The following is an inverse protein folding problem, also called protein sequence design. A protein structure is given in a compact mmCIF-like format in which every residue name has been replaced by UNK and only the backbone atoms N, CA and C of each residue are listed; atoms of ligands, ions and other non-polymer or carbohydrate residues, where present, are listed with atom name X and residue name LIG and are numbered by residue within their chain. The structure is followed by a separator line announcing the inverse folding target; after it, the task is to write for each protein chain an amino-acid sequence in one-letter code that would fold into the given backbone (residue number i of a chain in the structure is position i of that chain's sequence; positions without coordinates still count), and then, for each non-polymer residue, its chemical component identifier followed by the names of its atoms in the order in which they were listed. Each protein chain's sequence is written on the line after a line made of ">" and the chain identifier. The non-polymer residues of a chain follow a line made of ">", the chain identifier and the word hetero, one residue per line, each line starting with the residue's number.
data_IF_389478136502
#
_entry.id   IF_389478136502
#
_cell.length_a   1.000
_cell.length_b   1.000
_cell.length_c   1.000
_cell.angle_alpha   90.00
_cell.angle_beta   90.00
_cell.angle_gamma   90.00
#
_symmetry.space_group_name_H-M   'P 1'
#
loop_
_entity.id
_entity.type
_entity.pdbx_description
1 polymer ?
#
# COMPACT_ATOMS: atom_id res chain seq x y z
N UNK A 1 15.43 -17.18 60.97
CA UNK A 1 16.26 -16.60 60.53
C UNK A 1 15.98 -16.94 58.93
N UNK A 2 15.46 -15.91 58.08
CA UNK A 2 14.96 -16.69 56.61
C UNK A 2 15.64 -15.82 55.98
N UNK A 3 16.44 -16.98 55.26
CA UNK A 3 17.44 -16.55 53.76
C UNK A 3 16.60 -16.08 52.84
N UNK A 4 16.84 -15.08 52.14
CA UNK A 4 16.56 -14.33 51.25
C UNK A 4 17.20 -14.88 50.25
N UNK A 5 16.41 -15.24 48.95
CA UNK A 5 17.16 -15.61 47.47
C UNK A 5 17.67 -14.36 46.51
N UNK A 6 18.65 -14.02 45.80
CA UNK A 6 18.73 -12.65 45.56
C UNK A 6 17.85 -13.07 43.97
N UNK A 7 17.54 -11.65 43.84
CA UNK A 7 17.12 -11.51 42.16
C UNK A 7 17.62 -12.07 40.69
N UNK A 8 17.88 -12.69 39.95
CA UNK A 8 18.03 -12.34 38.36
C UNK A 8 17.85 -11.50 38.17
N UNK A 9 19.20 -10.28 37.88
CA UNK A 9 19.67 -9.52 37.17
C UNK A 9 18.91 -10.00 35.70
N UNK A 10 18.04 -9.33 34.60
CA UNK A 10 17.81 -9.77 33.17
C UNK A 10 19.04 -9.04 32.49
N UNK A 11 19.47 -9.58 32.08
CA UNK A 11 20.99 -9.28 31.07
C UNK A 11 19.96 -8.62 29.47
N UNK A 12 19.71 -7.22 29.41
CA UNK A 12 19.29 -6.81 28.07
C UNK A 12 21.17 -7.02 27.20
N UNK A 13 20.47 -7.93 26.30
CA UNK A 13 21.54 -7.69 24.72
C UNK A 13 21.60 -6.10 24.06
N UNK A 14 22.69 -5.88 24.65
CA UNK A 14 22.91 -4.82 23.85
C UNK A 14 22.99 -5.03 21.85
N UNK A 15 22.31 -4.72 21.49
CA UNK A 15 22.75 -5.08 19.85
C UNK A 15 23.55 -4.42 19.79
N UNK A 16 24.72 -4.77 19.18
CA UNK A 16 26.15 -4.00 19.23
C UNK A 16 26.15 -3.21 18.00
N UNK A 17 27.07 -1.97 18.28
CA UNK A 17 27.11 -0.49 17.71
C UNK A 17 27.95 -0.41 16.36
N UNK A 18 28.44 -1.67 15.79
CA UNK A 18 29.16 -2.04 14.56
C UNK A 18 28.33 -2.52 13.66
N UNK A 19 27.68 -1.83 13.34
CA UNK A 19 27.21 -1.89 11.74
C UNK A 19 27.59 -0.39 11.00
N UNK A 20 28.93 -1.07 9.93
CA UNK A 20 29.66 0.23 9.19
C UNK A 20 28.45 1.50 9.06
N UNK A 21 28.95 2.67 8.95
CA UNK A 21 27.80 3.80 9.13
C UNK A 21 28.48 4.43 7.64
N UNK A 22 27.30 4.09 6.83
CA UNK A 22 27.51 4.42 5.45
C UNK A 22 27.94 6.47 5.43
N UNK A 23 28.74 6.35 5.50
CA UNK A 23 28.90 7.63 5.01
C UNK A 23 29.26 8.39 3.78
N UNK A 24 28.07 9.52 3.84
CA UNK A 24 27.28 9.73 2.16
C UNK A 24 28.93 10.45 1.58
N UNK A 25 29.37 9.96 0.13
CA UNK A 25 30.02 11.08 -0.46
C UNK A 25 30.06 12.49 -0.49
N UNK A 26 30.77 13.27 0.05
CA UNK A 26 30.12 14.75 -0.61
C UNK A 26 30.24 15.44 -2.00
N UNK A 27 29.55 15.31 -2.15
CA UNK A 27 29.44 16.06 -3.84
C UNK A 27 29.93 17.64 -3.81
N UNK A 28 30.56 18.10 -4.35
CA UNK A 28 30.68 19.51 -4.76
C UNK A 28 29.30 19.86 -4.93
N UNK A 29 28.86 21.46 -4.62
CA UNK A 29 27.99 21.90 -5.01
C UNK A 29 27.97 22.68 -6.34
N UNK A 30 28.97 23.13 -6.69
CA UNK A 30 29.55 23.58 -7.77
C UNK A 30 29.36 23.33 -9.05
N UNK A 31 29.32 22.26 -8.97
CA UNK A 31 28.96 21.23 -9.72
C UNK A 31 27.69 20.94 -10.59
N UNK A 32 26.85 21.48 -9.73
CA UNK A 32 25.35 21.34 -9.80
C UNK A 32 24.74 22.45 -10.45
N UNK A 33 23.57 22.25 -11.88
CA UNK A 33 22.77 22.94 -12.49
C UNK A 33 21.83 22.50 -13.23
N UNK A 34 21.04 23.00 -13.27
CA UNK A 34 19.37 23.04 -13.84
C UNK A 34 19.52 23.29 -15.46
N UNK A 35 18.89 22.44 -16.42
CA UNK A 35 19.40 22.18 -17.66
C UNK A 35 17.76 21.90 -18.13
N UNK A 36 17.29 21.81 -19.82
CA UNK A 36 16.54 21.39 -19.62
C UNK A 36 17.14 20.30 -20.85
N UNK A 37 16.78 18.97 -20.59
CA UNK A 37 17.63 18.09 -21.84
C UNK A 37 16.81 17.70 -22.97
N UNK A 38 16.47 17.25 -23.56
CA UNK A 38 15.36 16.43 -24.86
C UNK A 38 16.21 15.04 -24.43
N UNK A 39 14.50 13.91 -24.21
CA UNK A 39 15.06 12.86 -23.36
C UNK A 39 15.45 12.05 -24.46
N UNK A 40 15.22 12.01 -25.68
CA UNK A 40 16.40 11.49 -26.28
C UNK A 40 18.15 11.38 -26.21
N UNK A 41 18.44 12.15 -25.51
CA UNK A 41 19.76 12.78 -25.39
C UNK A 41 19.87 11.74 -23.74
N UNK A 42 18.66 11.32 -23.01
CA UNK A 42 19.66 10.92 -21.37
C UNK A 42 19.38 9.25 -21.81
N UNK A 43 20.74 8.81 -21.65
CA UNK A 43 21.09 7.34 -21.15
C UNK A 43 20.98 6.73 -19.92
N UNK A 44 20.57 5.22 -20.18
CA UNK A 44 20.87 4.27 -18.60
C UNK A 44 21.84 4.17 -19.18
N UNK A 45 23.01 3.79 -18.01
CA UNK A 45 24.16 2.89 -18.22
C UNK A 45 23.63 1.67 -17.43
N UNK A 46 23.96 0.62 -18.53
CA UNK A 46 23.86 -0.69 -18.23
C UNK A 46 24.78 -1.44 -17.02
N UNK A 47 26.06 -0.65 -16.95
CA UNK A 47 26.57 -1.22 -16.44
C UNK A 47 26.80 -0.94 -14.57
N UNK A 48 26.06 0.45 -14.20
CA UNK A 48 25.60 0.66 -13.27
C UNK A 48 24.76 -0.18 -12.11
N UNK A 49 25.40 -1.44 -11.99
CA UNK A 49 24.31 -2.49 -10.80
C UNK A 49 23.69 -1.81 -9.81
N UNK A 50 24.06 -0.24 -9.70
CA UNK A 50 23.47 0.44 -8.48
C UNK A 50 22.25 1.14 -9.37
N UNK A 51 21.73 0.96 -10.40
CA UNK A 51 20.46 1.46 -10.72
C UNK A 51 19.22 0.27 -10.91
N UNK A 52 18.32 0.63 -10.51
CA UNK A 52 16.24 0.09 -9.79
C UNK A 52 16.32 -0.78 -11.89
N UNK A 53 16.82 -2.05 -12.09
CA UNK A 53 15.70 -2.99 -13.00
C UNK A 53 14.72 -1.71 -13.68
N UNK A 54 14.70 -1.36 -14.82
CA UNK A 54 13.76 -0.70 -15.70
C UNK A 54 12.51 -1.73 -15.58
N UNK A 55 11.12 -1.46 -15.24
CA UNK A 55 9.73 -2.26 -14.38
C UNK A 55 8.84 -1.58 -15.93
N UNK A 56 8.51 -2.07 -17.15
CA UNK A 56 7.51 -1.60 -18.12
C UNK A 56 6.54 -1.68 -17.71
N UNK A 57 6.42 -2.57 -16.05
CA UNK A 57 4.57 -2.39 -15.68
C UNK A 57 4.40 -1.48 -14.77
N UNK A 58 5.55 -1.06 -14.36
CA UNK A 58 5.26 0.71 -13.62
C UNK A 58 5.53 2.28 -14.68
N UNK A 59 5.88 1.60 -15.99
CA UNK A 59 6.25 2.74 -16.62
C UNK A 59 4.87 2.60 -17.42
N UNK A 60 4.35 1.41 -17.49
CA UNK A 60 2.84 1.57 -18.00
C UNK A 60 1.74 2.20 -17.01
N UNK A 61 1.92 2.21 -15.83
CA UNK A 61 0.69 2.31 -15.30
C UNK A 61 0.96 3.75 -15.04
N UNK A 62 2.33 4.70 -14.95
CA UNK A 62 2.51 5.75 -15.34
C UNK A 62 1.89 6.44 -16.02
N UNK A 63 2.24 6.06 -17.63
CA UNK A 63 1.79 6.36 -18.81
C UNK A 63 0.18 6.57 -18.68
N UNK A 64 -0.62 5.83 -18.48
CA UNK A 64 -2.12 5.88 -18.13
C UNK A 64 -2.56 7.28 -17.47
N UNK A 65 -1.53 7.20 -16.25
CA UNK A 65 -2.03 8.72 -15.50
C UNK A 65 -1.23 9.86 -15.99
N UNK A 66 -0.38 9.66 -17.17
CA UNK A 66 0.64 10.68 -17.43
C UNK A 66 0.25 12.16 -17.15
N UNK A 67 0.93 13.00 -16.56
CA UNK A 67 0.79 14.78 -16.73
C UNK A 67 1.94 15.19 -16.69
N UNK A 68 2.14 15.51 -18.33
CA UNK A 68 3.77 16.83 -18.13
C UNK A 68 3.99 17.82 -16.83
N UNK A 69 3.07 18.41 -16.70
CA UNK A 69 2.90 19.34 -15.19
C UNK A 69 3.32 18.64 -14.06
N UNK A 70 3.08 17.47 -14.03
CA UNK A 70 3.94 16.91 -12.64
C UNK A 70 5.58 16.07 -13.07
N UNK A 71 5.63 15.49 -13.69
CA UNK A 71 6.88 15.85 -14.01
C UNK A 71 7.92 16.45 -13.69
N UNK A 72 9.12 15.69 -12.48
CA UNK A 72 10.14 16.77 -11.49
C UNK A 72 11.08 16.41 -12.38
N UNK A 73 12.17 17.20 -11.85
CA UNK A 73 13.68 17.18 -12.91
C UNK A 73 14.02 16.21 -12.29
N UNK A 74 14.74 15.74 -13.76
CA UNK A 74 15.88 14.29 -13.62
C UNK A 74 16.88 14.86 -13.18
N UNK A 75 17.70 13.54 -12.28
CA UNK A 75 18.78 13.43 -11.87
C UNK A 75 20.04 12.95 -12.72
N UNK A 76 20.19 13.86 -13.07
CA UNK A 76 21.56 13.10 -14.35
C UNK A 76 22.85 13.59 -13.86
N UNK A 77 23.88 12.86 -14.87
CA UNK A 77 25.24 12.85 -14.63
C UNK A 77 25.92 13.08 -15.90
N UNK A 78 26.54 14.26 -16.22
CA UNK A 78 26.89 14.00 -17.62
C UNK A 78 28.70 13.97 -16.98
N UNK A 79 29.03 12.84 -18.09
CA UNK A 79 30.16 12.43 -17.91
C UNK A 79 31.78 13.08 -19.34
N UNK A 80 32.71 12.65 -18.69
CA UNK A 80 33.33 13.93 -19.66
C UNK A 80 33.14 12.96 -21.04
N UNK A 81 32.34 11.98 -21.66
CA UNK A 81 32.19 12.15 -22.71
C UNK A 81 31.05 12.86 -23.37
N UNK A 82 30.48 13.85 -22.67
CA UNK A 82 29.81 14.90 -22.70
C UNK A 82 28.50 14.11 -22.96
N UNK A 83 28.02 12.58 -22.61
CA UNK A 83 26.34 12.31 -22.93
C UNK A 83 25.87 12.42 -21.14
N UNK A 84 24.97 12.35 -20.92
CA UNK A 84 23.98 12.50 -20.30
C UNK A 84 23.38 11.04 -19.07
N UNK A 85 23.73 10.60 -18.06
CA UNK A 85 23.52 9.71 -17.51
C UNK A 85 21.88 9.78 -16.97
N UNK A 86 21.04 8.86 -16.40
CA UNK A 86 19.60 9.43 -15.77
C UNK A 86 20.32 8.38 -14.76
N UNK A 87 20.49 9.33 -13.42
CA UNK A 87 20.43 8.65 -12.46
C UNK A 87 19.31 8.40 -11.53
N UNK A 88 18.35 9.37 -11.77
CA UNK A 88 16.68 9.08 -11.47
C UNK A 88 16.40 10.00 -12.69
N UNK A 89 14.36 9.10 -12.13
CA UNK A 89 13.70 9.46 -12.90
C UNK A 89 13.69 8.68 -14.63
N UNK A 90 14.10 7.48 -14.43
CA UNK A 90 14.02 6.64 -15.69
C UNK A 90 12.72 5.96 -16.43
N UNK A 91 11.40 5.83 -15.35
CA UNK A 91 10.41 5.56 -16.00
C UNK A 91 10.08 6.88 -16.21
N UNK A 92 10.03 7.66 -16.07
CA UNK A 92 8.98 8.98 -16.39
C UNK A 92 9.95 9.44 -17.65
N UNK A 93 10.60 9.19 -17.73
CA UNK A 93 11.79 9.85 -19.31
C UNK A 93 11.22 8.74 -20.51
N UNK A 94 11.41 7.81 -19.83
CA UNK A 94 10.68 6.47 -21.03
C UNK A 94 9.04 6.85 -21.22
N UNK A 95 8.36 7.19 -20.81
CA UNK A 95 6.95 7.47 -20.87
C UNK A 95 7.05 8.53 -21.46
N UNK A 96 7.78 9.58 -21.03
CA UNK A 96 8.06 10.90 -22.06
C UNK A 96 8.45 10.82 -23.32
N UNK A 97 9.15 10.03 -23.35
CA UNK A 97 9.70 9.44 -24.68
C UNK A 97 8.70 9.20 -25.05
N UNK A 98 8.08 7.96 -25.27
CA UNK A 98 6.68 7.20 -25.68
C UNK A 98 5.68 8.33 -26.28
N UNK A 99 5.52 9.16 -25.56
CA UNK A 99 4.16 9.64 -25.61
C UNK A 99 4.70 11.24 -26.05
N UNK A 100 5.67 11.62 -26.47
CA UNK A 100 6.22 13.28 -27.01
C UNK A 100 7.09 12.55 -28.27
N UNK A 101 7.93 11.93 -28.17
CA UNK A 101 9.20 11.75 -28.85
C UNK A 101 10.59 12.65 -27.91
N UNK A 102 11.42 11.89 -29.18
CA UNK A 102 12.61 12.01 -28.61
C UNK A 102 13.45 13.57 -28.29
N UNK A 103 12.38 14.44 -28.75
CA UNK A 103 12.71 16.26 -29.03
C UNK A 103 12.07 16.80 -27.96
N UNK A 104 11.15 15.83 -26.99
CA UNK A 104 10.71 16.69 -25.95
C UNK A 104 11.72 17.08 -24.66
N UNK A 105 11.77 18.09 -24.09
CA UNK A 105 12.32 18.83 -23.04
C UNK A 105 11.66 18.39 -21.84
N UNK A 106 12.64 17.95 -21.42
CA UNK A 106 12.66 17.67 -19.93
C UNK A 106 13.48 18.91 -18.41
N UNK A 107 12.75 19.03 -17.50
CA UNK A 107 14.12 19.66 -16.57
C UNK A 107 14.73 18.79 -16.03
N UNK A 108 16.26 19.27 -15.81
CA UNK A 108 17.09 18.11 -15.14
C UNK A 108 17.93 19.04 -13.96
N UNK A 109 18.16 17.92 -13.16
CA UNK A 109 19.50 18.61 -12.13
C UNK A 109 20.96 17.90 -12.82
N UNK A 110 21.79 18.50 -13.31
CA UNK A 110 22.82 18.13 -13.91
C UNK A 110 24.13 18.48 -12.50
N UNK A 111 24.81 17.08 -12.58
CA UNK A 111 26.16 16.77 -12.21
C UNK A 111 27.40 16.68 -12.95
N UNK A 112 28.44 17.35 -13.08
CA UNK A 112 29.68 16.94 -14.22
C UNK A 112 30.43 16.08 -13.49
N UNK A 113 30.98 15.57 -13.89
CA UNK A 113 32.04 14.70 -13.95
C UNK A 113 32.25 13.98 -12.51
N UNK A 114 30.95 13.31 -12.28
CA UNK A 114 31.03 12.78 -10.92
C UNK A 114 31.82 11.37 -11.07
N UNK A 115 32.57 10.82 -9.79
CA UNK A 115 33.24 9.42 -10.19
C UNK A 115 31.95 8.28 -9.74
N UNK A 116 32.06 6.96 -9.94
CA UNK A 116 31.04 5.96 -10.01
C UNK A 116 30.44 6.30 -8.59
N UNK A 117 31.77 6.21 -7.48
CA UNK A 117 30.66 5.66 -5.97
C UNK A 117 29.83 7.57 -5.66
N UNK A 118 30.53 8.42 -6.51
CA UNK A 118 29.38 9.38 -6.24
C UNK A 118 28.38 9.70 -7.09
N UNK A 119 28.07 8.87 -8.13
CA UNK A 119 26.81 8.74 -9.02
C UNK A 119 26.30 7.82 -8.02
N UNK A 120 26.64 6.78 -7.45
CA UNK A 120 25.82 5.49 -6.44
C UNK A 120 25.22 5.90 -5.56
N UNK A 121 26.36 7.07 -4.39
CA UNK A 121 25.81 7.76 -3.80
C UNK A 121 24.61 8.59 -3.78
N UNK A 122 24.58 9.59 -5.23
CA UNK A 122 23.45 10.56 -5.31
C UNK A 122 22.50 9.42 -5.95
N UNK A 123 22.23 8.51 -6.69
CA UNK A 123 21.05 7.63 -6.47
C UNK A 123 20.28 7.16 -5.11
N UNK A 124 20.92 6.35 -3.73
CA UNK A 124 21.00 6.20 -2.81
C UNK A 124 19.98 6.88 -2.55
N UNK A 125 20.90 7.93 -1.92
CA UNK A 125 19.80 9.71 -1.46
C UNK A 125 18.50 10.09 -1.94
N UNK A 126 18.84 9.81 -3.57
CA UNK A 126 17.27 10.24 -3.94
C UNK A 126 16.08 9.15 -3.94
N UNK A 127 16.51 7.62 -3.76
CA UNK A 127 15.74 6.81 -3.52
C UNK A 127 15.50 6.69 -2.67
N UNK A 128 16.47 6.38 -1.12
CA UNK A 128 16.62 5.83 0.30
C UNK A 128 16.12 6.64 0.86
N UNK A 129 16.58 7.67 1.10
CA UNK A 129 15.94 8.53 1.88
C UNK A 129 14.83 9.16 1.93
N UNK A 130 14.13 9.63 0.52
CA UNK A 130 12.58 9.67 0.53
C UNK A 130 11.92 8.70 1.44
N UNK A 131 11.58 9.51 2.32
CA UNK A 131 10.86 9.21 2.93
C UNK A 131 9.14 8.83 2.14
N UNK A 132 8.99 7.66 2.62
CA UNK A 132 7.31 7.28 1.88
C UNK A 132 6.20 7.88 2.49
N UNK A 133 5.00 8.47 1.54
CA UNK A 133 4.09 9.23 2.36
C UNK A 133 3.26 8.34 2.77
N UNK A 134 2.86 8.11 3.98
CA UNK A 134 2.15 7.24 4.80
C UNK A 134 0.49 7.43 4.21
N UNK A 135 -0.14 6.40 4.17
CA UNK A 135 -1.10 6.11 3.52
C UNK A 135 -2.07 7.14 4.23
N UNK A 136 -2.40 7.52 5.59
CA UNK A 136 -3.40 8.44 5.81
C UNK A 136 -2.78 10.09 5.05
N UNK A 137 -1.82 10.25 4.70
CA UNK A 137 -1.24 11.46 4.47
C UNK A 137 -1.88 11.40 3.21
N UNK A 138 -1.88 10.86 2.59
CA UNK A 138 -2.21 10.45 0.96
C UNK A 138 -3.61 11.15 1.03
N UNK A 139 -4.40 10.08 1.78
CA UNK A 139 -5.64 10.14 1.98
C UNK A 139 -5.85 11.63 2.24
N UNK A 140 -5.64 11.98 3.27
CA UNK A 140 -5.81 13.72 3.75
C UNK A 140 -5.79 14.54 2.44
N UNK A 141 -4.50 14.54 1.98
CA UNK A 141 -4.43 15.32 0.43
C UNK A 141 -5.35 15.57 -0.65
N UNK A 142 -5.49 13.66 -1.04
CA UNK A 142 -6.36 13.06 -1.95
C UNK A 142 -7.85 13.78 -1.56
N UNK A 143 -8.50 14.00 -0.44
CA UNK A 143 -9.90 14.65 0.41
C UNK A 143 -9.68 15.82 0.20
N UNK A 144 -8.81 16.65 0.34
CA UNK A 144 -8.72 17.82 0.20
C UNK A 144 -8.85 18.33 -1.34
N UNK A 145 -8.31 17.34 -2.34
CA UNK A 145 -8.17 17.64 -4.09
C UNK A 145 -9.58 17.25 -4.58
N UNK A 146 -10.65 16.97 -3.19
CA UNK A 146 -11.61 16.46 -3.89
C UNK A 146 -11.65 15.57 -5.05
N UNK A 147 -10.22 14.27 -4.74
CA UNK A 147 -10.35 13.19 -5.40
C UNK A 147 -11.74 12.28 -5.36
N UNK A 148 -12.56 12.16 -6.04
CA UNK A 148 -13.83 11.76 -6.00
C UNK A 148 -14.42 10.38 -5.21
N UNK A 149 -13.44 9.67 -5.20
CA UNK A 149 -13.00 8.28 -4.35
C UNK A 149 -13.19 8.01 -3.10
N UNK A 150 -12.08 9.08 -3.06
CA UNK A 150 -11.93 9.43 -1.87
C UNK A 150 -12.88 10.15 -0.68
N UNK A 151 -13.24 11.28 -1.39
CA UNK A 151 -14.84 11.99 -1.09
C UNK A 151 -15.78 11.19 -0.64
N UNK A 152 -15.87 10.41 -1.39
CA UNK A 152 -17.39 9.41 -1.59
C UNK A 152 -17.24 8.55 -0.14
N UNK A 153 -15.83 7.73 0.02
CA UNK A 153 -15.50 6.95 0.78
C UNK A 153 -15.58 7.23 2.27
N UNK A 154 -14.76 8.79 2.67
CA UNK A 154 -15.07 9.66 3.56
C UNK A 154 -16.42 9.15 4.05
N UNK A 155 -17.45 10.06 2.91
CA UNK A 155 -19.07 10.56 3.17
C UNK A 155 -19.29 9.48 3.86
N UNK A 156 -19.02 7.83 3.32
CA UNK A 156 -19.60 6.53 4.09
C UNK A 156 -19.07 6.23 5.11
N UNK A 157 -17.90 6.53 5.17
CA UNK A 157 -17.11 6.62 6.86
C UNK A 157 -17.69 7.33 7.82
N UNK A 158 -17.71 8.57 7.20
CA UNK A 158 -18.80 9.45 8.27
C UNK A 158 -19.82 9.27 8.73
N UNK A 159 -20.79 9.10 7.22
CA UNK A 159 -21.91 8.01 8.06
C UNK A 159 -21.95 7.17 8.78
N UNK A 160 -21.23 6.55 8.68
CA UNK A 160 -21.04 5.02 10.20
C UNK A 160 -20.34 5.89 11.62
N UNK A 161 -20.28 7.54 11.64
CA UNK A 161 -19.93 7.96 12.75
C UNK A 161 -19.00 7.71 13.05
N UNK A 162 -17.90 7.30 11.74
CA UNK A 162 -16.41 6.80 12.17
C UNK A 162 -15.70 8.19 11.39
N UNK A 163 -14.33 7.96 11.63
CA UNK A 163 -13.31 8.99 10.79
C UNK A 163 -12.06 7.95 10.43
N UNK A 164 -11.31 8.40 9.38
CA UNK A 164 -10.58 8.06 8.84
C UNK A 164 -8.95 8.28 9.29
N UNK A 165 -7.96 7.73 9.93
CA UNK A 165 -6.92 8.42 10.84
C UNK A 165 -5.82 7.01 10.74
N UNK A 166 -4.27 7.86 11.16
CA UNK A 166 -3.37 6.79 11.11
C UNK A 166 -3.39 5.86 11.82
N UNK A 167 -4.17 5.49 12.77
CA UNK A 167 -3.84 4.26 13.60
C UNK A 167 -5.20 3.92 14.10
N UNK A 168 -5.63 2.89 14.04
CA UNK A 168 -7.57 2.34 14.58
C UNK A 168 -7.51 2.80 16.01
N UNK A 169 -8.55 3.65 16.53
CA UNK A 169 -8.73 3.84 17.77
C UNK A 169 -10.82 3.28 18.19
N UNK A 170 -10.98 3.75 19.15
CA UNK A 170 -12.36 3.83 19.03
C UNK A 170 -12.56 5.24 18.29
N UNK A 171 -13.87 4.52 17.66
CA UNK A 171 -14.28 5.13 16.30
C UNK A 171 -13.57 5.93 15.15
N UNK A 172 -12.37 5.17 15.23
CA UNK A 172 -11.24 5.89 14.03
C UNK A 172 -10.81 5.06 13.56
N UNK A 173 -10.59 4.74 12.01
CA UNK A 173 -10.28 3.70 11.23
C UNK A 173 -9.12 4.29 10.74
N UNK A 174 -7.86 3.04 11.03
CA UNK A 174 -6.66 3.42 10.78
C UNK A 174 -6.01 2.35 9.34
N UNK A 175 -7.35 1.70 9.02
CA UNK A 175 -7.37 1.07 7.53
C UNK A 175 -7.49 1.23 6.64
N UNK A 176 -6.39 2.68 6.23
CA UNK A 176 -6.78 3.35 5.05
C UNK A 176 -6.87 2.51 3.97
N UNK A 177 -5.71 1.80 3.09
CA UNK A 177 -5.89 0.80 2.01
C UNK A 177 -7.46 -0.08 2.14
N UNK A 178 -7.86 -0.49 3.04
CA UNK A 178 -8.79 -1.44 3.12
C UNK A 178 -10.23 -0.77 2.94
N UNK A 179 -10.66 0.35 3.68
CA UNK A 179 -11.50 0.99 3.26
C UNK A 179 -11.56 1.46 1.88
N UNK A 180 -10.60 1.98 1.42
CA UNK A 180 -10.21 2.91 -0.05
C UNK A 180 -10.90 1.48 -0.83
N UNK A 181 -9.56 0.50 -0.91
CA UNK A 181 -10.56 -0.80 -1.69
C UNK A 181 -11.23 -1.31 -2.21
N UNK A 182 -12.53 -1.44 -0.52
CA UNK A 182 -13.82 -1.99 -0.46
C UNK A 182 -14.93 -1.07 -1.12
N UNK A 183 -14.53 0.18 -0.52
CA UNK A 183 -15.17 1.87 -1.39
C UNK A 183 -15.09 1.44 -2.85
N UNK A 184 -14.03 1.36 -3.27
CA UNK A 184 -13.99 1.33 -4.78
C UNK A 184 -14.87 -0.11 -4.89
N UNK A 185 -15.13 -0.91 -4.97
CA UNK A 185 -15.46 -2.32 -5.43
C UNK A 185 -17.16 -1.57 -5.45
N UNK A 186 -17.47 -0.88 -4.59
CA UNK A 186 -19.18 -0.89 -5.08
C UNK A 186 -19.88 0.36 -3.79
N UNK A 187 -20.56 1.58 -3.93
CA UNK A 187 -21.41 2.20 -3.60
C UNK A 187 -22.34 1.61 -2.37
N UNK A 188 -21.49 2.05 -0.85
CA UNK A 188 -22.95 1.18 -0.11
C UNK A 188 -22.27 -0.09 0.82
N UNK A 189 -21.20 -0.60 -0.39
CA UNK A 189 -21.22 -2.11 0.46
C UNK A 189 -20.04 -1.73 1.81
N UNK A 190 -19.34 -0.15 1.47
CA UNK A 190 -18.42 0.13 2.69
C UNK A 190 -19.13 0.40 4.36
N UNK A 191 -19.76 0.74 4.61
CA UNK A 191 -21.36 1.15 5.40
C UNK A 191 -21.44 -0.25 5.82
N UNK A 192 -21.75 -1.15 5.40
CA UNK A 192 -22.60 -2.02 5.55
C UNK A 192 -21.30 -2.90 6.22
N UNK A 193 -19.80 -2.96 5.59
CA UNK A 193 -19.11 -3.74 6.08
C UNK A 193 -18.60 -3.01 7.54
N UNK A 194 -18.69 -1.84 7.47
CA UNK A 194 -18.27 -1.22 9.30
C UNK A 194 -19.09 -1.56 9.79
N UNK A 195 -20.58 -1.14 9.26
CA UNK A 195 -21.41 -1.65 10.80
C UNK A 195 -21.36 -3.19 11.19
N UNK A 196 -21.20 -4.06 10.50
CA UNK A 196 -21.49 -5.66 10.35
C UNK A 196 -20.09 -5.73 11.55
N UNK A 197 -19.10 -5.05 11.45
CA UNK A 197 -17.76 -5.34 12.26
C UNK A 197 -17.92 -4.27 13.45
N UNK A 198 -19.02 -3.98 13.65
CA UNK A 198 -19.33 -2.74 14.88
C UNK A 198 -20.47 -2.77 15.62
N UNK A 199 -21.03 -4.28 15.31
CA UNK A 199 -22.47 -4.96 15.62
C UNK A 199 -21.64 -6.20 16.20
N UNK A 200 -20.52 -6.80 15.42
CA UNK A 200 -19.74 -7.92 15.96
C UNK A 200 -19.20 -7.68 17.30
N UNK A 201 -17.94 -6.50 17.48
CA UNK A 201 -17.32 -6.35 18.46
C UNK A 201 -17.14 -5.04 19.05
N UNK A 202 -18.10 -3.90 18.63
CA UNK A 202 -18.29 -3.00 19.03
C UNK A 202 -17.42 -1.74 18.12
N UNK A 203 -17.30 -0.67 18.64
CA UNK A 203 -16.61 0.40 18.09
C UNK A 203 -15.15 1.10 18.52
N UNK A 204 -14.64 -1.00 18.68
CA UNK A 204 -12.93 -0.46 19.13
C UNK A 204 -12.09 -0.67 18.32
N UNK A 205 -10.96 -0.56 18.75
CA UNK A 205 -9.28 -0.14 17.57
C UNK A 205 -9.45 -1.92 16.76
N UNK A 206 -10.03 -2.69 17.54
CA UNK A 206 -9.53 -3.90 17.17
C UNK A 206 -10.36 -4.47 15.77
N UNK A 207 -11.60 -3.58 16.06
CA UNK A 207 -13.01 -3.74 15.10
C UNK A 207 -12.24 -3.39 13.89
N UNK A 208 -11.71 -2.61 13.30
CA UNK A 208 -11.06 -1.72 12.10
C UNK A 208 -9.91 -2.56 11.71
N UNK A 209 -9.52 -3.62 12.10
CA UNK A 209 -8.46 -4.46 11.57
C UNK A 209 -8.76 -4.57 9.76
N UNK A 210 -8.01 -4.40 9.55
CA UNK A 210 -7.10 -4.78 7.65
C UNK A 210 -7.53 -5.75 7.14
N UNK A 211 -7.56 -6.41 7.87
CA UNK A 211 -7.84 -7.97 6.97
C UNK A 211 -9.24 -8.47 7.17
N UNK A 212 -9.88 -8.01 8.61
CA UNK A 212 -11.04 -8.09 8.58
C UNK A 212 -12.19 -7.30 7.57
N UNK A 213 -11.59 -5.88 7.51
CA UNK A 213 -12.51 -5.09 6.55
C UNK A 213 -12.49 -5.79 5.15
N UNK A 214 -11.31 -6.24 5.07
CA UNK A 214 -11.40 -6.68 3.51
C UNK A 214 -11.83 -8.14 3.03
N UNK A 215 -11.51 -9.05 4.25
CA UNK A 215 -12.24 -10.35 4.13
C UNK A 215 -13.49 -10.35 4.45
N UNK A 216 -14.57 -9.40 5.06
CA UNK A 216 -15.40 -9.20 5.29
C UNK A 216 -16.64 -8.32 4.04
N UNK A 217 -15.68 -7.60 3.75
CA UNK A 217 -16.37 -6.83 2.37
C UNK A 217 -16.05 -7.57 1.15
N UNK A 218 -15.25 -8.94 1.13
CA UNK A 218 -15.30 -9.46 0.11
C UNK A 218 -16.67 -10.71 0.26
N UNK A 219 -16.81 -10.96 1.61
CA UNK A 219 -17.80 -11.83 1.79
C UNK A 219 -19.15 -11.16 1.03
N UNK A 220 -19.26 -10.21 1.66
CA UNK A 220 -20.40 -9.26 1.65
C UNK A 220 -20.74 -8.45 -0.40
N UNK A 221 -19.61 -8.63 -0.83
CA UNK A 221 -19.83 -8.28 -1.91
C UNK A 221 -19.86 -9.04 -2.83
N UNK A 222 -19.36 -10.88 -3.29
CA UNK A 222 -19.57 -11.67 -3.56
C UNK A 222 -20.39 -12.40 -3.65
N UNK A 223 -21.80 -12.00 -2.63
CA UNK A 223 -23.04 -12.76 -2.15
C UNK A 223 -24.00 -11.01 -2.43
N UNK A 224 -23.53 -9.87 -3.19
CA UNK A 224 -24.33 -9.18 -3.46
C UNK A 224 -25.19 -9.04 -5.09
N UNK A 225 -26.71 -9.15 -4.44
CA UNK A 225 -28.00 -9.25 -5.91
C UNK A 225 -27.48 -8.11 -6.71
N UNK A 226 -27.51 -7.98 -8.10
CA UNK A 226 -27.20 -6.77 -9.00
C UNK A 226 -28.63 -6.70 -9.01
N UNK A 227 -29.65 -7.77 -8.90
CA UNK A 227 -31.17 -7.03 -9.12
C UNK A 227 -31.48 -6.02 -8.38
N UNK A 228 -31.32 -6.08 -6.82
CA UNK A 228 -31.82 -6.03 -5.63
C UNK A 228 -31.17 -4.37 -5.25
N UNK A 229 -30.00 -4.12 -5.90
CA UNK A 229 -28.88 -3.84 -5.63
C UNK A 229 -28.50 -3.55 -3.62
N UNK A 230 -28.85 -5.20 -3.35
CA UNK A 230 -28.90 -5.50 -2.00
C UNK A 230 -27.88 -6.91 -1.63
N UNK A 231 -27.11 -7.03 -0.53
CA UNK A 231 -26.45 -7.98 0.00
C UNK A 231 -27.56 -9.28 0.09
N UNK A 232 -27.03 -10.47 -0.47
CA UNK A 232 -28.21 -11.37 -0.16
C UNK A 232 -27.93 -12.17 1.10
N UNK A 233 -26.66 -11.93 1.61
CA UNK A 233 -25.96 -12.21 3.08
C UNK A 233 -26.91 -11.68 3.47
N UNK A 234 -27.81 -12.13 4.89
CA UNK A 234 -28.15 -11.43 6.05
C UNK A 234 -26.54 -11.47 7.14
N UNK A 235 -27.06 -9.79 7.47
CA UNK A 235 -26.00 -8.83 7.86
C UNK A 235 -26.02 -9.32 9.30
N UNK A 236 -27.26 -9.54 10.38
CA UNK A 236 -27.27 -9.40 11.43
C UNK A 236 -26.81 -10.90 11.80
N UNK A 237 -27.15 -12.32 11.27
CA UNK A 237 -26.45 -13.20 11.40
C UNK A 237 -24.91 -13.80 10.77
N UNK A 238 -24.29 -12.81 10.24
CA UNK A 238 -23.05 -12.44 9.75
C UNK A 238 -22.39 -11.73 11.06
N UNK A 239 -22.69 -10.75 11.57
CA UNK A 239 -22.35 -10.43 13.05
C UNK A 239 -22.55 -11.28 14.33
N UNK A 240 -23.33 -12.06 13.98
CA UNK A 240 -23.87 -12.74 15.35
C UNK A 240 -22.41 -14.25 14.88
N UNK A 241 -22.46 -14.23 13.74
CA UNK A 241 -21.28 -15.64 13.19
C UNK A 241 -19.60 -15.00 13.48
N UNK A 242 -19.40 -13.72 13.60
CA UNK A 242 -18.00 -12.90 13.75
C UNK A 242 -17.59 -12.86 14.86
N UNK A 243 -19.04 -12.42 15.65
CA UNK A 243 -18.72 -12.19 17.85
C UNK A 243 -18.33 -13.41 17.77
N UNK A 244 -18.67 -14.61 17.67
CA UNK A 244 -18.33 -16.31 17.88
C UNK A 244 -16.58 -16.22 18.41
N UNK A 245 -15.92 -15.65 17.31
CA UNK A 245 -14.61 -15.18 18.10
C UNK A 245 -14.01 -14.08 17.71
N UNK A 246 -12.61 -13.82 18.59
CA UNK A 246 -12.26 -12.58 18.69
C UNK A 246 -11.37 -12.20 16.79
N UNK A 247 -11.40 -11.41 16.51
CA UNK A 247 -10.18 -10.86 15.59
C UNK A 247 -8.92 -11.38 15.13
N UNK A 248 -8.26 -11.24 16.95
CA UNK A 248 -7.43 -12.46 16.62
C UNK A 248 -7.36 -13.99 16.27
N UNK A 249 -8.37 -14.40 16.77
CA UNK A 249 -8.51 -15.75 16.58
C UNK A 249 -9.19 -15.87 15.07
N UNK A 250 -10.28 -15.15 14.60
CA UNK A 250 -10.18 -15.63 12.85
C UNK A 250 -8.52 -15.35 12.22
N UNK A 251 -7.52 -13.97 12.87
CA UNK A 251 -6.30 -14.01 12.04
C UNK A 251 -6.08 -15.56 11.75
N UNK A 252 -5.42 -15.75 13.36
CA UNK A 252 -4.83 -17.03 13.51
C UNK A 252 -4.94 -18.25 12.89
N UNK A 253 -6.16 -18.04 12.44
CA UNK A 253 -7.16 -19.46 12.01
C UNK A 253 -7.19 -19.51 10.68
N UNK A 254 -7.13 -18.34 9.75
CA UNK A 254 -6.59 -18.16 8.74
C UNK A 254 -5.19 -17.98 8.22
N UNK A 255 -4.62 -17.40 8.89
CA UNK A 255 -2.94 -17.81 8.66
C UNK A 255 -2.56 -19.35 8.86
N UNK A 256 -3.03 -20.09 9.75
CA UNK A 256 -2.62 -21.67 9.73
C UNK A 256 -3.34 -22.75 8.62
N UNK A 257 -4.51 -21.88 7.78
CA UNK A 257 -5.15 -22.23 6.56
C UNK A 257 -4.06 -22.41 5.74
N UNK A 258 -3.21 -21.11 5.87
CA UNK A 258 -2.01 -20.85 4.09
C UNK A 258 -0.84 -21.25 4.52
N UNK A 259 -0.46 -21.82 5.53
CA UNK A 259 0.75 -22.42 5.59
C UNK A 259 0.71 -23.67 4.86
N UNK A 260 -0.12 -24.13 4.64
CA UNK A 260 0.04 -25.79 3.39
C UNK A 260 -0.08 -25.00 2.05
N UNK A 261 0.38 -23.91 1.36
CA UNK A 261 -0.05 -23.67 -0.03
C UNK A 261 1.15 -22.18 -0.04
N UNK A 262 2.30 -22.37 -0.62
CA UNK A 262 3.17 -21.39 -1.37
C UNK A 262 2.51 -20.85 -1.70
N UNK A 263 2.44 -19.28 -1.68
CA UNK A 263 2.07 -17.86 -2.70
C UNK A 263 1.94 -16.78 -1.91
N UNK A 264 2.20 -15.58 -2.20
CA UNK A 264 1.71 -14.71 -2.40
C UNK A 264 0.11 -14.16 -1.66
N UNK A 265 -0.34 -14.60 -1.88
CA UNK A 265 -1.97 -14.40 -1.53
C UNK A 265 -2.42 -13.94 -0.32
N UNK A 266 -3.30 -12.70 -0.97
CA UNK A 266 -3.65 -11.68 0.19
C UNK A 266 -4.85 -12.60 1.38
N UNK A 267 -3.77 -12.56 2.81
CA UNK A 267 -4.14 -13.48 4.12
C UNK A 267 -5.47 -13.15 4.15
N UNK A 268 -6.13 -12.13 3.88
CA UNK A 268 -7.56 -11.59 3.38
C UNK A 268 -8.63 -12.84 2.91
N UNK A 269 -8.02 -13.86 1.93
CA UNK A 269 -9.11 -14.68 1.30
C UNK A 269 -9.31 -15.74 1.83
N UNK A 270 -8.44 -16.66 2.56
CA UNK A 270 -8.51 -17.66 3.86
C UNK A 270 -9.54 -16.86 4.74
N UNK A 271 -9.43 -15.78 5.30
CA UNK A 271 -10.03 -15.28 6.16
C UNK A 271 -11.72 -15.19 6.09
N UNK A 272 -11.94 -15.14 4.54
CA UNK A 272 -13.43 -14.59 4.17
C UNK A 272 -13.82 -16.31 3.90
N UNK A 273 -13.24 -16.95 3.18
CA UNK A 273 -13.36 -18.41 3.15
C UNK A 273 -13.44 -19.08 4.63
N UNK A 274 -13.37 -18.95 5.75
CA UNK A 274 -13.49 -19.16 7.16
C UNK A 274 -14.99 -18.63 7.83
N UNK A 275 -15.09 -17.26 7.08
CA UNK A 275 -16.09 -16.78 7.78
C UNK A 275 -17.36 -17.09 6.81
N UNK A 276 -17.45 -17.40 5.76
CA UNK A 276 -18.44 -18.13 4.57
C UNK A 276 -18.61 -19.67 5.60
N UNK A 277 -17.50 -20.67 5.57
CA UNK A 277 -17.52 -21.83 6.30
C UNK A 277 -18.61 -21.84 7.73
N UNK A 278 -18.49 -20.67 8.50
CA UNK A 278 -18.91 -20.67 9.72
C UNK A 278 -20.03 -20.11 9.61
N UNK A 279 -20.56 -18.93 8.71
CA UNK A 279 -21.73 -18.42 8.41
C UNK A 279 -22.80 -19.44 7.74
N UNK A 280 -22.50 -20.49 7.01
CA UNK A 280 -23.02 -21.45 6.46
C UNK A 280 -23.88 -22.54 7.55
N UNK A 281 -22.57 -22.81 8.65
CA UNK A 281 -23.03 -23.85 9.42
C UNK A 281 -24.70 -24.09 9.98
N UNK A 282 -25.17 -24.80 10.35
CA UNK A 282 -27.05 -25.06 9.98
C UNK A 282 -27.90 -24.62 9.47
N UNK A 283 -27.33 -23.80 7.96
CA UNK A 283 -28.23 -23.60 6.72
C UNK A 283 -28.43 -24.71 6.02
N UNK A 284 -30.00 -25.41 5.87
CA UNK A 284 -29.90 -26.75 5.67
C UNK A 284 -30.65 -26.52 3.98
N UNK A 285 -31.20 -24.95 3.44
CA UNK A 285 -31.74 -24.55 2.22
C UNK A 285 -30.53 -23.89 1.48
N UNK A 286 -30.21 -24.75 0.02
CA UNK A 286 -29.26 -24.31 -0.76
C UNK A 286 -29.07 -23.19 -1.19
N UNK A 287 -30.43 -22.39 -1.09
CA UNK A 287 -30.46 -20.82 -2.22
C UNK A 287 -29.69 -20.19 -1.01
N UNK A 288 -30.31 -20.03 0.25
CA UNK A 288 -29.50 -19.60 1.63
C UNK A 288 -27.97 -19.05 1.79
N UNK A 289 -27.45 -20.55 1.31
CA UNK A 289 -26.01 -20.86 1.16
C UNK A 289 -25.27 -19.50 0.52
N UNK A 290 -24.34 -18.83 1.62
CA UNK A 290 -23.41 -17.95 1.30
C UNK A 290 -22.38 -18.50 0.26
N UNK A 291 -21.57 -18.19 -0.69
CA UNK A 291 -21.06 -18.09 -1.58
C UNK A 291 -19.28 -17.92 -1.04
N UNK A 292 -18.51 -18.42 -1.10
CA UNK A 292 -16.71 -17.85 -0.96
C UNK A 292 -16.58 -17.45 -1.65
N UNK A 293 -15.91 -15.85 -1.92
CA UNK A 293 -14.85 -15.36 -2.93
C UNK A 293 -13.80 -15.99 -3.80
N UNK A 294 -14.34 -16.13 -4.48
CA UNK A 294 -13.17 -17.13 -5.88
C UNK A 294 -11.78 -16.62 -5.83
N UNK A 295 -11.05 -17.46 -5.90
CA UNK A 295 -9.39 -17.35 -6.10
C UNK A 295 -9.21 -16.12 -7.48
N UNK A 296 -9.12 -14.70 -6.84
CA UNK A 296 -8.82 -14.05 -8.08
C UNK A 296 -9.86 -12.70 -8.04
N UNK A 297 -11.48 -13.05 -7.01
CA UNK A 297 -12.01 -11.74 -6.95
C UNK A 297 -11.07 -10.32 -6.07
N UNK A 298 -10.08 -10.57 -5.87
CA UNK A 298 -9.53 -9.70 -4.74
C UNK A 298 -8.01 -9.05 -5.33
N UNK A 299 -7.87 -8.72 -5.95
CA UNK A 299 -6.94 -8.20 -6.58
C UNK A 299 -7.40 -6.46 -7.22
#
# INVERSE_FOLDING_TARGET
>A
MTKTAPAKKAVGKQRGKDEPQYEPVPVDPRSVFHQKIPVGLLEVDPSLDAQRMFQRSWANKLGKKWNPRLLLPAIVSKRADGRYYLLDGQHSTQVALEKHGPEFERHCLVYEELADAEEAALFLAANRDRKAVKPVDNYRVALTAGEPLVTRVDAEVVSCGLTVTGSSSPNQVGAVQAVLLIGEKRVGLLPKVLTTLAEAWGRDATSWDNMMIRAVGMVIHTNWKKEDDAPRIDLDRLALVLRKRTVRQWKTDAIRSTQSGGGSQSRSQPLAENVVTAYNIGITEPTELVIAPGRGAGA
#
